data_IF_636430769046
#
_entry.id   IF_636430769046
#
_cell.length_a   1.000
_cell.length_b   1.000
_cell.length_c   1.000
_cell.angle_alpha   90.00
_cell.angle_beta   90.00
_cell.angle_gamma   90.00
#
_symmetry.space_group_name_H-M   'P 1'
#
loop_
_entity.id
_entity.type
_entity.pdbx_description
1 polymer ?
#
# COMPACT_ATOMS: atom_id res chain seq x y z
N UNK A 1 -2.78 12.44 -14.35
CA UNK A 1 -2.55 12.17 -12.94
C UNK A 1 -1.50 13.79 -13.17
N UNK A 2 -0.38 13.46 -13.56
CA UNK A 2 0.94 14.48 -14.30
C UNK A 2 0.39 15.84 -14.40
N UNK A 3 -1.06 15.68 -15.31
CA UNK A 3 -1.43 17.41 -15.76
C UNK A 3 -2.22 18.20 -14.93
N UNK A 4 -2.70 17.29 -14.01
CA UNK A 4 -4.05 18.24 -13.15
C UNK A 4 -3.26 17.99 -11.94
N UNK A 5 -2.85 16.90 -11.56
CA UNK A 5 -3.10 16.41 -9.84
C UNK A 5 -1.56 15.98 -9.75
N UNK A 6 -0.44 16.14 -10.04
CA UNK A 6 0.92 15.58 -9.83
C UNK A 6 0.82 13.82 -10.19
N UNK A 7 1.50 13.41 -9.13
CA UNK A 7 1.97 12.01 -9.35
C UNK A 7 2.12 11.30 -7.52
N UNK A 8 0.89 11.74 -7.02
CA UNK A 8 1.13 11.84 -5.25
C UNK A 8 1.01 10.12 -4.93
N UNK A 9 0.81 8.97 -5.87
CA UNK A 9 0.94 7.95 -5.67
C UNK A 9 2.41 7.30 -6.59
N UNK A 10 3.42 8.08 -6.57
CA UNK A 10 4.56 7.86 -7.27
C UNK A 10 4.69 6.68 -8.13
N UNK A 11 3.62 6.66 -9.18
CA UNK A 11 3.92 5.58 -10.16
C UNK A 11 5.05 6.19 -11.25
N UNK A 12 5.53 5.23 -11.72
CA UNK A 12 6.51 5.34 -12.93
C UNK A 12 5.70 5.21 -14.10
N UNK A 13 6.03 5.94 -15.31
CA UNK A 13 5.85 6.03 -16.40
C UNK A 13 6.32 5.11 -17.54
N UNK A 14 6.15 3.27 -17.27
CA UNK A 14 7.14 2.74 -17.43
C UNK A 14 5.53 1.27 -17.46
N UNK A 15 5.73 0.67 -19.34
CA UNK A 15 4.68 -0.68 -19.15
C UNK A 15 4.69 -1.01 -17.75
N UNK A 16 4.06 -1.38 -17.48
CA UNK A 16 4.27 -2.04 -16.15
C UNK A 16 2.41 -3.34 -15.49
N UNK A 17 2.79 -4.49 -15.13
CA UNK A 17 1.44 -5.43 -14.26
C UNK A 17 1.44 -5.11 -13.33
N UNK A 18 0.33 -5.13 -12.70
CA UNK A 18 0.00 -5.41 -11.31
C UNK A 18 -0.95 -6.65 -10.85
N UNK A 19 -0.06 -7.15 -9.47
CA UNK A 19 -0.49 -8.60 -9.23
C UNK A 19 -0.87 -8.33 -8.21
N UNK A 20 -2.26 -8.84 -7.86
CA UNK A 20 -3.48 -9.04 -6.69
C UNK A 20 -3.21 -10.54 -6.32
N UNK A 21 -2.89 -11.05 -5.31
CA UNK A 21 -3.10 -12.30 -4.65
C UNK A 21 -4.10 -12.51 -3.82
N UNK A 22 -5.06 -13.55 -4.14
CA UNK A 22 -5.77 -13.97 -3.26
C UNK A 22 -5.98 -15.53 -2.98
N UNK A 23 -6.66 -15.67 -1.72
CA UNK A 23 -6.89 -16.72 -1.03
C UNK A 23 -8.83 -16.75 -0.82
N UNK A 24 -9.10 -17.67 -0.82
CA UNK A 24 -10.42 -18.35 -0.30
C UNK A 24 -10.29 -19.92 0.45
N UNK A 25 -11.25 -19.81 1.13
CA UNK A 25 -11.14 -21.19 1.93
C UNK A 25 -12.31 -21.05 2.68
N UNK A 26 -13.10 -22.59 3.04
CA UNK A 26 -14.15 -22.19 3.67
C UNK A 26 -14.48 -21.60 4.80
N UNK A 27 -15.66 -21.54 5.21
CA UNK A 27 -15.64 -20.64 6.29
C UNK A 27 -15.37 -21.21 8.15
N UNK A 28 -15.57 -22.39 8.19
CA UNK A 28 -15.87 -23.40 9.44
C UNK A 28 -14.53 -23.60 9.80
N UNK A 29 -13.15 -23.66 8.57
CA UNK A 29 -12.45 -24.41 9.00
C UNK A 29 -11.19 -23.50 10.00
N UNK A 30 -11.63 -22.33 10.61
CA UNK A 30 -10.70 -21.23 11.24
C UNK A 30 -8.97 -21.22 10.51
N UNK A 31 -9.27 -20.97 9.21
CA UNK A 31 -8.02 -21.57 8.62
C UNK A 31 -7.42 -19.85 8.06
N UNK A 32 -7.90 -18.82 8.96
CA UNK A 32 -7.96 -17.10 8.27
C UNK A 32 -6.35 -17.13 8.55
N UNK A 33 -5.81 -17.58 9.46
CA UNK A 33 -3.90 -17.29 9.72
C UNK A 33 -3.22 -18.04 8.20
N UNK A 34 -3.92 -19.25 8.37
CA UNK A 34 -3.30 -20.13 7.33
C UNK A 34 -3.19 -19.45 5.70
N UNK A 35 -4.21 -18.91 5.71
CA UNK A 35 -4.45 -18.61 4.04
C UNK A 35 -4.20 -17.00 4.11
N UNK A 36 -3.97 -16.06 5.01
CA UNK A 36 -3.20 -14.87 5.02
C UNK A 36 -1.74 -15.28 4.94
N UNK A 37 -1.35 -16.45 6.04
CA UNK A 37 0.26 -16.57 5.73
C UNK A 37 0.47 -16.88 4.13
N UNK A 38 -0.46 -17.84 3.66
CA UNK A 38 -0.31 -18.09 2.18
C UNK A 38 0.41 -16.88 1.21
N UNK A 39 -0.84 -15.81 1.16
CA UNK A 39 -1.13 -14.85 0.30
C UNK A 39 0.32 -14.06 0.93
N UNK A 40 0.02 -13.63 2.02
CA UNK A 40 1.64 -13.04 2.33
C UNK A 40 2.89 -13.66 1.95
N UNK A 41 3.48 -14.79 1.94
CA UNK A 41 4.48 -15.25 1.12
C UNK A 41 4.67 -15.43 -0.02
N UNK A 42 3.02 -15.47 -0.71
CA UNK A 42 3.36 -15.57 -2.44
C UNK A 42 3.86 -13.90 -2.96
N UNK A 43 3.35 -12.89 -1.97
CA UNK A 43 3.75 -12.16 -2.72
C UNK A 43 4.83 -11.36 -2.24
N UNK A 44 5.59 -11.26 -1.23
CA UNK A 44 7.02 -11.71 -0.37
C UNK A 44 8.06 -12.10 -1.73
N UNK A 45 7.16 -13.55 -2.15
CA UNK A 45 8.34 -14.47 -3.37
C UNK A 45 8.11 -13.28 -4.11
N UNK A 46 7.39 -12.90 -5.24
CA UNK A 46 7.33 -12.39 -6.03
C UNK A 46 8.13 -11.00 -5.90
N UNK A 47 7.92 -10.11 -4.66
CA UNK A 47 8.48 -9.15 -4.54
C UNK A 47 10.11 -9.18 -4.75
N UNK A 48 10.46 -10.41 -4.10
CA UNK A 48 11.87 -10.75 -3.52
C UNK A 48 12.45 -11.09 -5.21
N UNK A 49 11.79 -11.94 -6.23
CA UNK A 49 11.98 -12.24 -7.48
C UNK A 49 11.96 -11.24 -8.31
N UNK A 50 11.09 -9.99 -8.25
CA UNK A 50 11.01 -8.89 -9.60
C UNK A 50 12.13 -7.43 -8.53
N UNK A 51 12.37 -7.82 -7.68
CA UNK A 51 13.42 -7.34 -7.18
C UNK A 51 14.91 -7.69 -7.21
N UNK A 52 15.20 -9.24 -7.52
CA UNK A 52 16.49 -9.47 -7.89
C UNK A 52 16.28 -9.63 -9.45
N UNK A 53 15.65 -9.35 -10.24
CA UNK A 53 15.46 -9.07 -11.78
C UNK A 53 15.58 -7.43 -12.04
N UNK A 54 15.66 -6.59 -11.18
CA UNK A 54 15.26 -5.57 -11.23
C UNK A 54 13.96 -4.55 -11.95
N UNK A 55 13.58 -5.47 -11.84
CA UNK A 55 11.97 -5.21 -12.69
C UNK A 55 10.59 -4.60 -11.32
N UNK A 56 11.11 -4.38 -9.69
CA UNK A 56 10.18 -4.31 -8.82
C UNK A 56 10.11 -2.65 -9.30
N UNK A 57 8.65 -2.18 -8.91
CA UNK A 57 7.86 -1.27 -9.04
C UNK A 57 7.67 -0.98 -7.46
N UNK A 58 8.06 -0.03 -7.01
CA UNK A 58 7.96 0.26 -5.46
C UNK A 58 6.18 0.04 -5.03
N UNK A 59 5.25 1.05 -5.60
CA UNK A 59 4.00 1.04 -5.82
C UNK A 59 2.98 0.32 -5.30
N UNK A 60 2.43 0.19 -3.98
CA UNK A 60 1.47 -0.52 -3.43
C UNK A 60 -0.20 -0.08 -3.77
N UNK A 61 -1.04 -0.54 -4.50
CA UNK A 61 -2.52 0.12 -4.65
C UNK A 61 -3.11 -0.38 -3.40
N UNK A 62 -3.79 1.12 -2.55
CA UNK A 62 -4.74 1.11 -1.31
C UNK A 62 -5.43 0.07 -1.47
N UNK A 63 -6.47 -0.08 -2.59
CA UNK A 63 -7.54 -0.39 -2.51
C UNK A 63 -7.33 -1.99 -2.56
N UNK A 64 -6.17 -3.02 -2.88
CA UNK A 64 -6.15 -4.12 -2.53
C UNK A 64 -5.04 -4.85 -2.26
N UNK A 65 -4.40 -3.73 -1.08
CA UNK A 65 -3.10 -3.71 -0.03
C UNK A 65 -3.77 -4.66 0.73
N UNK A 66 -3.20 -5.52 1.94
CA UNK A 66 -3.36 -6.05 3.05
C UNK A 66 -3.24 -5.05 4.40
N UNK A 67 -3.80 -5.39 5.45
CA UNK A 67 -3.57 -4.74 6.30
C UNK A 67 -1.97 -5.15 6.95
N UNK A 68 -1.28 -5.44 6.44
CA UNK A 68 0.11 -5.81 6.77
C UNK A 68 1.45 -4.79 5.71
N UNK A 69 0.76 -4.32 4.97
CA UNK A 69 1.62 -3.57 3.94
C UNK A 69 1.77 -1.75 4.32
N UNK A 70 2.83 -1.66 4.19
CA UNK A 70 3.07 -0.36 3.97
C UNK A 70 2.55 0.52 2.74
N UNK A 71 1.26 1.04 2.41
CA UNK A 71 1.44 1.16 1.05
C UNK A 71 1.33 2.58 1.38
N UNK A 72 1.41 3.64 1.77
CA UNK A 72 1.64 5.21 1.72
C UNK A 72 3.21 5.07 1.59
N UNK A 73 4.35 4.48 2.35
CA UNK A 73 5.49 4.26 2.61
C UNK A 73 5.89 3.91 0.53
N UNK A 74 4.88 3.56 -0.03
CA UNK A 74 5.23 2.76 -1.29
C UNK A 74 5.51 4.36 -2.23
N UNK A 75 4.91 5.36 -1.93
CA UNK A 75 4.29 6.57 -2.64
C UNK A 75 5.45 7.38 -2.83
N UNK A 76 6.88 6.97 -2.29
CA UNK A 76 8.04 8.04 -2.16
C UNK A 76 7.79 9.08 -1.46
N UNK A 77 9.15 9.57 -1.07
CA UNK A 77 9.33 10.62 1.00
C UNK A 77 8.66 11.98 0.12
N UNK A 78 8.70 12.26 -0.56
CA UNK A 78 8.48 13.82 -1.43
C UNK A 78 6.49 13.88 -1.31
N UNK A 79 6.16 12.88 -2.02
CA UNK A 79 4.70 12.52 -1.85
C UNK A 79 3.98 12.18 -0.42
N UNK A 80 4.78 11.44 0.23
CA UNK A 80 4.29 11.26 1.91
C UNK A 80 4.45 13.19 2.48
N UNK A 81 5.55 13.67 2.68
CA UNK A 81 5.91 15.27 2.61
C UNK A 81 4.73 16.02 2.43
N UNK A 82 3.71 15.72 1.22
CA UNK A 82 3.04 16.31 0.44
C UNK A 82 1.70 16.07 1.44
N UNK A 83 1.03 14.68 1.68
CA UNK A 83 0.48 14.66 1.87
C UNK A 83 0.27 14.97 3.53
N UNK A 84 1.47 14.62 4.11
CA UNK A 84 1.54 15.68 5.54
C UNK A 84 1.35 16.85 5.86
N UNK A 85 2.10 17.56 4.82
CA UNK A 85 1.61 19.19 4.55
C UNK A 85 0.24 19.50 4.41
N UNK A 86 -0.59 18.75 3.90
CA UNK A 86 -1.86 18.88 3.48
C UNK A 86 -2.76 18.17 4.41
N UNK A 87 -2.22 17.49 5.05
CA UNK A 87 -3.05 17.21 6.42
C UNK A 87 -2.94 17.82 7.76
N UNK A 88 -1.67 18.59 7.73
CA UNK A 88 -1.46 19.21 8.18
C UNK A 88 -2.13 21.13 8.48
N UNK A 89 -2.58 21.52 7.18
CA UNK A 89 -3.26 22.19 6.85
C UNK A 89 -4.88 22.25 6.44
N UNK A 90 -5.47 21.25 6.62
CA UNK A 90 -6.45 20.81 5.87
C UNK A 90 -7.51 20.35 7.07
N UNK A 91 -6.80 19.65 8.14
CA UNK A 91 -6.73 18.46 9.21
C UNK A 91 -5.96 18.91 10.95
N UNK A 92 -5.93 20.16 10.81
CA UNK A 92 -4.71 20.39 11.87
C UNK A 92 -5.42 19.56 13.27
N UNK A 93 -6.35 19.67 13.67
CA UNK A 93 -6.48 18.69 15.13
C UNK A 93 -6.45 16.75 14.61
N UNK A 94 -5.78 16.09 13.22
CA UNK A 94 -5.65 15.39 13.07
C UNK A 94 -7.00 14.62 13.30
N UNK A 95 -8.63 14.87 12.89
CA UNK A 95 -9.61 14.27 13.47
C UNK A 95 -9.56 12.62 12.41
N UNK A 96 -9.02 12.94 11.02
CA UNK A 96 -8.87 11.48 10.36
C UNK A 96 -7.93 10.70 10.43
N UNK A 97 -6.96 11.45 11.22
CA UNK A 97 -5.89 10.47 11.69
C UNK A 97 -6.40 9.80 13.05
N UNK A 98 -6.82 10.38 14.26
CA UNK A 98 -7.12 10.08 15.15
C UNK A 98 -8.62 9.06 15.16
N UNK A 99 -9.88 9.46 14.89
CA UNK A 99 -10.89 8.76 14.90
C UNK A 99 -10.95 7.77 14.12
N UNK A 100 -10.51 7.77 13.10
CA UNK A 100 -10.30 6.35 11.99
C UNK A 100 -9.74 5.14 12.36
N UNK A 101 -10.23 4.05 12.97
CA UNK A 101 -10.22 2.89 13.35
C UNK A 101 -9.08 1.98 12.22
N UNK A 102 -8.23 2.35 12.02
CA UNK A 102 -6.58 1.55 11.49
C UNK A 102 -7.08 2.33 9.65
N UNK A 103 -6.55 1.25 9.20
CA UNK A 103 -6.34 1.50 7.49
C UNK A 103 -5.01 2.26 7.51
N UNK A 104 -5.00 2.25 6.17
CA UNK A 104 -3.62 3.21 5.78
C UNK A 104 -3.48 4.30 6.32
N UNK A 105 -3.00 4.54 7.34
CA UNK A 105 -2.54 6.14 7.89
C UNK A 105 -1.70 6.91 7.72
N UNK A 106 -1.63 8.49 7.65
CA UNK A 106 -0.20 8.75 7.71
C UNK A 106 0.61 8.47 8.82
N UNK A 107 0.02 8.29 10.17
CA UNK A 107 0.62 8.42 11.44
C UNK A 107 1.58 6.96 11.89
N UNK A 108 1.14 5.82 10.46
CA UNK A 108 1.16 4.12 11.10
C UNK A 108 1.80 3.78 9.82
N UNK A 109 1.80 4.38 8.01
CA UNK A 109 1.60 3.35 7.27
C UNK A 109 2.88 4.21 6.17
N UNK A 110 3.84 4.66 7.14
CA UNK A 110 5.03 5.02 6.97
C UNK A 110 6.41 4.33 6.84
#
# INVERSE_FOLDING_TARGET
GKDRGENIMGHDSVPQCWWVFTCEWPQDGGYDAAAQQAVDTMSETVQTLAKAKGLLLDFKCMSFASGSQKVLGSYGADNLKRMQDAAAKYDPEGIFQKLQHGGFLLRNNI
#
